data_IF_261076228669
#
_entry.id   IF_261076228669
#
_cell.length_a   1.000
_cell.length_b   1.000
_cell.length_c   1.000
_cell.angle_alpha   90.00
_cell.angle_beta   90.00
_cell.angle_gamma   90.00
#
_symmetry.space_group_name_H-M   'P 1'
#
loop_
_entity.id
_entity.type
_entity.pdbx_description
1 polymer ?
#
# COMPACT_ATOMS: atom_id res chain seq x y z
N UNK A 1 34.29 -6.14 3.85
CA UNK A 1 33.43 -6.95 4.50
C UNK A 1 32.43 -6.44 5.57
N UNK A 2 31.44 -6.11 5.35
CA UNK A 2 30.39 -5.91 6.10
C UNK A 2 29.74 -6.19 6.20
N UNK A 3 29.60 -7.32 6.97
CA UNK A 3 28.11 -8.11 7.51
C UNK A 3 26.98 -7.22 8.39
N UNK A 4 26.66 -6.42 7.86
CA UNK A 4 25.11 -5.98 8.72
C UNK A 4 24.51 -6.73 8.15
N UNK A 5 24.32 -7.33 10.02
CA UNK A 5 23.12 -8.35 10.11
C UNK A 5 22.04 -6.88 9.99
N UNK A 6 21.21 -6.74 9.07
CA UNK A 6 20.11 -6.00 9.41
C UNK A 6 18.81 -7.03 10.15
N UNK A 7 18.95 -6.58 11.41
CA UNK A 7 18.11 -6.86 11.94
C UNK A 7 17.51 -5.69 11.68
N UNK A 8 16.14 -5.99 11.01
CA UNK A 8 15.15 -4.60 10.68
C UNK A 8 14.29 -4.13 12.23
N UNK A 9 15.27 -2.89 12.68
CA UNK A 9 14.44 -2.13 14.00
C UNK A 9 12.66 -1.85 13.67
N UNK A 10 12.31 -2.28 12.14
CA UNK A 10 11.43 -1.48 11.42
C UNK A 10 10.08 -2.30 12.52
N UNK A 11 10.00 -3.59 13.10
CA UNK A 11 8.74 -4.57 14.13
C UNK A 11 8.90 -4.38 15.09
N UNK A 12 9.90 -3.51 15.99
CA UNK A 12 9.83 -3.35 17.19
C UNK A 12 8.78 -2.43 17.93
N UNK A 13 7.50 -2.83 18.43
CA UNK A 13 6.44 -2.19 18.93
C UNK A 13 5.24 -1.83 17.89
N UNK A 14 4.44 -2.81 17.58
CA UNK A 14 2.53 -2.42 17.27
C UNK A 14 2.20 -0.99 17.40
N UNK A 15 2.91 0.16 17.19
CA UNK A 15 1.96 1.83 17.20
C UNK A 15 1.01 1.76 16.65
N UNK A 16 -0.42 1.47 17.36
CA UNK A 16 -1.33 2.49 16.74
C UNK A 16 -1.39 3.86 17.17
N UNK A 17 -1.45 4.89 15.63
CA UNK A 17 -1.52 5.69 16.19
C UNK A 17 -3.03 6.42 16.07
N UNK A 18 -3.29 7.16 17.28
CA UNK A 18 -4.91 7.27 17.39
C UNK A 18 -4.76 9.16 17.26
N UNK A 19 -5.87 9.03 16.20
CA UNK A 19 -6.04 10.35 15.74
C UNK A 19 -7.03 11.30 17.28
N UNK A 20 -6.11 12.07 17.72
CA UNK A 20 -6.65 12.81 18.95
C UNK A 20 -7.74 13.67 18.62
N UNK A 21 -8.75 13.34 19.24
CA UNK A 21 -9.79 14.55 18.99
C UNK A 21 -9.10 15.78 20.28
N UNK A 22 -9.22 16.91 19.92
CA UNK A 22 -8.57 18.09 20.62
C UNK A 22 -10.66 18.53 20.95
N UNK A 23 -10.62 18.44 22.29
CA UNK A 23 -11.87 19.13 22.56
C UNK A 23 -12.91 18.35 22.19
N UNK A 24 -13.47 17.80 23.20
CA UNK A 24 -15.33 17.69 23.41
C UNK A 24 -15.76 16.24 22.83
N UNK A 25 -16.79 15.29 23.07
CA UNK A 25 -17.39 14.67 22.65
C UNK A 25 -18.61 15.05 22.16
N UNK A 26 -18.17 15.81 20.57
CA UNK A 26 -18.79 16.18 19.55
C UNK A 26 -18.90 14.51 19.08
N UNK A 27 -20.29 13.97 18.84
CA UNK A 27 -20.58 12.52 18.54
C UNK A 27 -21.19 13.08 17.03
N UNK A 28 -19.84 12.80 16.11
CA UNK A 28 -20.03 13.59 14.65
C UNK A 28 -21.13 12.63 14.18
N UNK A 29 -21.68 12.82 13.33
CA UNK A 29 -22.48 12.25 12.84
C UNK A 29 -22.32 11.51 11.56
N UNK A 30 -22.01 10.73 11.01
CA UNK A 30 -21.60 9.68 10.03
C UNK A 30 -22.47 10.23 8.65
N UNK A 31 -21.65 9.84 7.56
CA UNK A 31 -22.48 10.46 6.62
C UNK A 31 -23.41 9.36 6.13
N UNK A 32 -24.57 9.55 5.61
CA UNK A 32 -25.83 8.90 5.14
C UNK A 32 -25.36 8.31 4.10
N UNK A 33 -24.46 6.86 3.72
CA UNK A 33 -24.67 6.33 2.79
C UNK A 33 -24.43 4.72 3.39
N UNK A 34 -24.85 3.97 1.90
CA UNK A 34 -24.59 2.14 2.66
C UNK A 34 -22.88 1.63 2.94
N UNK A 35 -22.85 2.01 3.94
CA UNK A 35 -20.94 1.28 4.17
C UNK A 35 -21.17 0.15 4.38
N UNK A 36 -21.99 -1.15 3.77
CA UNK A 36 -22.16 -2.15 3.72
C UNK A 36 -21.85 -3.07 2.22
N UNK A 37 -22.01 -2.08 1.45
CA UNK A 37 -22.02 -2.24 0.22
C UNK A 37 -21.12 -1.34 -0.90
N UNK A 38 -19.73 -0.93 0.06
CA UNK A 38 -18.86 -0.43 -0.43
C UNK A 38 -18.42 -1.35 -1.28
N UNK A 39 -17.70 -0.25 -2.55
CA UNK A 39 -16.67 -1.64 -3.12
C UNK A 39 -15.12 -0.62 -2.84
N UNK A 40 -14.30 -1.13 -4.00
CA UNK A 40 -13.07 -0.39 -3.39
C UNK A 40 -12.18 0.30 -4.36
N UNK A 41 -13.38 1.23 -4.36
CA UNK A 41 -13.78 2.42 -5.75
C UNK A 41 -13.52 3.94 -5.10
N UNK A 42 -13.26 4.91 -5.78
CA UNK A 42 -13.13 6.58 -5.53
C UNK A 42 -14.68 7.16 -5.51
N UNK A 43 -14.60 7.39 -4.09
CA UNK A 43 -15.96 8.59 -3.63
C UNK A 43 -15.13 9.53 -2.79
N UNK A 44 -15.69 10.88 -3.80
CA UNK A 44 -15.39 12.11 -3.49
C UNK A 44 -15.61 12.23 -2.04
N UNK A 45 -14.70 12.68 -0.77
CA UNK A 45 -15.02 12.97 0.34
C UNK A 45 -15.11 15.27 0.54
N UNK A 46 -15.04 15.41 1.60
CA UNK A 46 -15.08 16.58 1.80
C UNK A 46 -13.64 17.51 1.72
N UNK A 47 -12.39 16.99 2.11
CA UNK A 47 -10.92 17.59 2.38
C UNK A 47 -10.14 16.28 1.56
N UNK A 48 -8.96 16.74 1.00
CA UNK A 48 -7.65 16.74 0.85
C UNK A 48 -6.69 17.43 1.36
N UNK A 49 -5.42 16.89 0.86
CA UNK A 49 -4.34 17.80 1.95
C UNK A 49 -3.16 18.00 1.16
N UNK A 50 -2.69 18.78 0.69
CA UNK A 50 -1.76 19.91 -0.27
C UNK A 50 -0.70 20.64 0.55
N UNK A 51 0.19 20.05 -0.57
CA UNK A 51 1.76 20.72 -0.04
C UNK A 51 2.40 21.18 -1.22
N UNK A 52 3.33 22.03 -1.61
CA UNK A 52 3.86 21.92 -2.87
C UNK A 52 5.35 22.03 -2.44
N UNK A 53 6.58 21.54 -3.24
CA UNK A 53 7.69 22.10 -3.62
C UNK A 53 8.51 22.67 -4.57
N UNK A 54 8.98 23.61 -4.16
CA UNK A 54 9.73 24.98 -4.92
C UNK A 54 10.95 25.55 -4.33
N UNK A 55 11.80 25.99 -5.20
CA UNK A 55 12.87 26.17 -4.32
C UNK A 55 13.36 25.38 -3.55
N UNK A 56 13.51 24.14 -3.63
CA UNK A 56 14.52 22.99 -2.38
C UNK A 56 13.77 23.25 -1.35
N UNK A 57 12.23 23.24 -0.83
CA UNK A 57 12.24 23.56 0.09
C UNK A 57 9.90 23.01 0.22
N UNK A 58 9.75 22.20 0.45
CA UNK A 58 8.06 22.06 0.60
C UNK A 58 7.41 23.29 1.51
N UNK A 59 6.09 23.98 1.40
CA UNK A 59 5.32 24.94 1.84
C UNK A 59 5.11 23.98 3.33
N UNK A 60 3.74 25.02 3.56
CA UNK A 60 3.31 24.37 5.20
C UNK A 60 2.36 23.24 4.72
N UNK A 61 1.82 23.63 3.70
CA UNK A 61 0.74 22.42 3.62
C UNK A 61 -0.99 23.03 4.20
N UNK A 62 -1.68 22.38 3.33
CA UNK A 62 -2.76 22.61 4.14
C UNK A 62 -4.08 21.90 3.50
N UNK A 63 -5.58 22.14 4.02
CA UNK A 63 -6.42 21.21 3.70
C UNK A 63 -7.28 21.94 2.25
N UNK A 64 -7.46 21.23 1.64
CA UNK A 64 -8.23 21.85 0.22
C UNK A 64 -9.73 21.02 0.39
N UNK A 65 -10.54 21.83 -0.35
CA UNK A 65 -11.50 21.09 -1.12
C UNK A 65 -11.64 21.11 -2.18
N UNK A 66 -10.85 21.19 -3.05
CA UNK A 66 -10.65 21.44 -4.52
C UNK A 66 -9.89 19.70 -4.88
N UNK A 67 -10.55 19.06 -5.27
CA UNK A 67 -10.41 18.05 -6.05
C UNK A 67 -9.28 17.73 -6.60
N UNK A 68 -9.68 19.01 -7.83
CA UNK A 68 -8.72 18.99 -9.16
C UNK A 68 -7.07 19.19 -9.14
N UNK A 69 -6.35 19.08 -9.87
CA UNK A 69 -5.16 19.10 -10.22
C UNK A 69 -4.80 19.67 -11.48
N UNK A 70 -4.39 20.53 -11.98
CA UNK A 70 -4.01 21.34 -13.05
C UNK A 70 -2.93 21.64 -13.35
N UNK A 71 -2.63 20.74 -14.33
CA UNK A 71 -0.68 21.04 -14.45
C UNK A 71 -0.55 21.43 -16.19
N UNK A 72 0.66 21.39 -16.81
CA UNK A 72 0.67 21.64 -17.80
C UNK A 72 1.29 20.81 -18.39
N UNK A 73 0.72 20.07 -19.64
CA UNK A 73 0.99 18.98 -20.44
C UNK A 73 2.22 18.17 -20.57
N UNK A 74 3.04 19.43 -20.93
CA UNK A 74 5.13 18.73 -20.16
C UNK A 74 4.93 18.00 -18.79
N UNK A 75 4.32 17.89 -17.75
CA UNK A 75 4.18 17.78 -16.43
C UNK A 75 5.59 16.63 -16.41
N UNK A 76 6.12 16.35 -15.40
CA UNK A 76 7.21 15.24 -15.32
C UNK A 76 6.16 14.03 -14.85
N UNK A 77 5.21 14.64 -14.40
CA UNK A 77 4.24 13.02 -13.80
C UNK A 77 3.87 12.80 -15.08
N UNK A 78 3.16 13.37 -15.78
CA UNK A 78 2.72 12.80 -17.24
C UNK A 78 3.58 12.38 -18.24
N UNK A 79 4.69 12.80 -18.30
CA UNK A 79 5.58 12.45 -19.68
C UNK A 79 6.77 11.37 -19.16
N UNK A 80 7.33 11.26 -17.50
CA UNK A 80 7.97 10.38 -17.17
C UNK A 80 7.78 9.45 -16.09
N UNK A 81 6.30 9.51 -15.26
CA UNK A 81 5.26 8.76 -14.71
C UNK A 81 6.05 9.17 -13.03
N UNK A 82 6.48 10.26 -13.20
CA UNK A 82 7.55 10.96 -11.89
C UNK A 82 6.39 11.20 -10.97
N UNK A 83 5.96 9.76 -10.13
CA UNK A 83 5.12 9.66 -8.85
C UNK A 83 5.52 8.34 -8.19
N UNK A 84 5.31 8.74 -7.22
CA UNK A 84 5.07 7.56 -5.96
C UNK A 84 4.25 7.55 -4.88
N UNK A 85 3.59 6.52 -4.35
CA UNK A 85 2.20 7.24 -3.36
C UNK A 85 2.49 5.83 -2.25
N UNK A 86 1.20 6.39 -1.61
CA UNK A 86 1.09 5.21 -0.41
C UNK A 86 -0.51 4.97 -0.21
N UNK A 87 -0.46 3.70 0.65
CA UNK A 87 -1.46 3.34 0.95
C UNK A 87 -1.46 2.62 2.21
N UNK A 88 -2.57 3.64 3.18
CA UNK A 88 -2.79 3.25 4.43
C UNK A 88 -4.57 2.84 5.18
N UNK A 89 -4.96 2.83 5.79
CA UNK A 89 -6.36 2.82 5.91
C UNK A 89 -6.84 3.54 7.63
N UNK A 90 -7.78 4.31 7.72
CA UNK A 90 -8.17 5.20 8.95
C UNK A 90 -9.10 3.83 9.59
N UNK A 91 -9.34 3.64 11.10
CA UNK A 91 -10.62 2.44 11.33
C UNK A 91 -11.22 2.88 12.40
N UNK A 92 -12.40 2.89 12.74
CA UNK A 92 -12.77 3.03 14.05
C UNK A 92 -13.21 2.09 14.87
N UNK A 93 -12.50 2.27 16.24
CA UNK A 93 -12.99 1.09 17.18
C UNK A 93 -14.05 0.68 17.61
N UNK A 94 -14.13 -0.09 18.12
CA UNK A 94 -14.89 -0.46 19.38
C UNK A 94 -16.02 0.47 20.03
N UNK A 95 -14.79 1.54 20.65
CA UNK A 95 -14.59 2.17 21.55
C UNK A 95 -15.10 3.57 21.23
N UNK A 96 -15.45 3.88 19.48
CA UNK A 96 -15.48 4.86 18.46
C UNK A 96 -14.25 5.75 18.67
N UNK A 97 -12.83 5.09 19.01
CA UNK A 97 -12.01 6.34 18.60
C UNK A 97 -11.56 5.83 16.93
N UNK A 98 -10.73 6.60 16.53
CA UNK A 98 -10.32 6.89 15.16
C UNK A 98 -8.88 6.86 14.78
N UNK A 99 -8.50 5.00 14.66
CA UNK A 99 -7.22 4.75 14.56
C UNK A 99 -6.51 4.81 13.35
N UNK A 100 -5.36 4.73 12.96
CA UNK A 100 -4.49 4.26 11.85
C UNK A 100 -2.56 3.79 12.32
N UNK A 101 -3.17 2.59 11.35
CA UNK A 101 -1.82 1.81 11.68
C UNK A 101 -0.90 2.08 11.37
N UNK A 102 0.17 2.53 11.66
CA UNK A 102 1.67 2.51 11.46
C UNK A 102 1.87 3.28 10.20
N UNK A 103 1.42 4.65 10.31
CA UNK A 103 1.70 5.78 9.33
C UNK A 103 3.32 6.27 9.06
N UNK A 104 3.99 5.88 10.28
CA UNK A 104 5.16 5.98 10.13
C UNK A 104 6.10 5.36 9.40
N UNK A 105 5.65 4.29 8.65
CA UNK A 105 6.33 3.12 8.29
C UNK A 105 5.82 3.29 6.69
N UNK A 106 4.72 4.29 6.77
CA UNK A 106 4.25 4.53 5.41
C UNK A 106 4.92 5.88 5.16
N UNK A 107 5.24 6.42 5.73
CA UNK A 107 6.12 7.90 5.64
C UNK A 107 7.63 7.27 4.89
N UNK A 108 8.15 6.68 5.78
CA UNK A 108 10.00 5.98 5.34
C UNK A 108 9.39 5.01 4.25
N UNK A 109 8.58 4.69 3.67
CA UNK A 109 8.57 3.97 2.59
C UNK A 109 8.17 4.58 1.00
N UNK A 110 7.68 5.59 1.61
CA UNK A 110 7.78 7.04 0.82
C UNK A 110 9.24 7.56 0.34
N UNK A 111 9.53 8.22 1.39
CA UNK A 111 11.01 8.74 1.11
C UNK A 111 11.84 7.45 0.45
N UNK A 112 11.94 6.43 1.22
CA UNK A 112 12.32 5.05 -0.03
C UNK A 112 12.32 5.03 -1.37
N UNK A 113 10.83 5.56 -1.84
CA UNK A 113 10.33 5.42 -3.11
C UNK A 113 11.05 6.93 -4.07
N UNK A 114 10.59 8.31 -2.69
CA UNK A 114 11.37 9.06 -3.65
C UNK A 114 12.98 9.00 -3.77
N UNK A 115 13.67 8.56 -3.07
CA UNK A 115 14.84 8.34 -3.23
C UNK A 115 15.31 7.66 -4.21
N UNK A 116 15.01 6.50 -4.43
CA UNK A 116 14.80 5.98 -5.87
C UNK A 116 14.29 6.23 -7.00
N UNK A 117 13.35 7.20 -6.88
CA UNK A 117 13.00 8.72 -8.53
C UNK A 117 13.60 9.50 -8.03
N UNK A 118 14.60 9.64 -7.38
CA UNK A 118 15.13 11.21 -7.48
C UNK A 118 14.63 12.31 -7.28
N UNK A 119 13.34 11.80 -6.36
CA UNK A 119 12.17 13.50 -6.01
C UNK A 119 12.67 13.80 -4.73
N UNK A 120 12.05 14.86 -4.26
CA UNK A 120 12.26 15.40 -3.16
C UNK A 120 11.31 14.88 -2.16
N UNK A 121 12.02 14.43 -0.65
CA UNK A 121 11.53 13.69 0.24
C UNK A 121 10.54 14.50 0.83
N UNK A 122 9.56 14.34 1.66
CA UNK A 122 8.34 15.18 2.13
C UNK A 122 8.88 14.34 3.87
N UNK A 123 8.93 15.25 4.79
CA UNK A 123 9.16 14.56 5.89
C UNK A 123 8.48 13.73 6.77
N UNK A 124 8.69 12.88 6.81
CA UNK A 124 8.36 11.89 8.17
C UNK A 124 7.39 12.35 8.76
N UNK A 125 7.74 13.24 9.62
CA UNK A 125 6.85 13.76 11.23
C UNK A 125 5.63 14.55 10.32
N UNK A 126 6.38 15.27 9.54
CA UNK A 126 4.82 16.28 8.51
C UNK A 126 4.02 15.37 7.86
N UNK A 127 4.59 13.87 7.25
CA UNK A 127 3.81 12.69 6.97
C UNK A 127 2.47 12.42 7.76
N UNK A 128 3.13 12.47 8.80
CA UNK A 128 1.73 11.62 9.79
C UNK A 128 1.41 12.93 10.43
N UNK A 129 1.43 13.94 10.65
CA UNK A 129 0.85 15.33 10.88
C UNK A 129 -0.02 15.44 9.78
N UNK A 130 0.26 15.36 8.50
CA UNK A 130 -0.64 15.47 7.61
C UNK A 130 -1.76 14.01 7.44
N UNK A 131 -1.66 12.91 7.70
CA UNK A 131 -2.78 12.45 7.91
C UNK A 131 -3.57 12.34 8.53
N UNK A 132 -3.02 12.16 9.69
CA UNK A 132 -4.35 13.21 10.85
C UNK A 132 -5.01 14.13 10.55
N UNK A 133 -4.59 15.42 10.20
CA UNK A 133 -5.19 16.49 9.50
C UNK A 133 -6.47 16.07 8.86
N UNK A 134 -6.55 15.35 7.57
CA UNK A 134 -6.96 14.88 6.83
C UNK A 134 -7.82 13.82 7.07
N UNK A 135 -7.46 13.17 7.69
CA UNK A 135 -8.25 11.90 8.99
C UNK A 135 -9.20 12.89 9.92
N UNK A 136 -8.72 13.68 10.56
CA UNK A 136 -9.84 14.57 11.34
C UNK A 136 -10.84 15.22 10.82
N UNK A 137 -10.73 16.32 9.46
CA UNK A 137 -11.23 16.74 8.66
C UNK A 137 -12.26 16.03 7.73
N UNK A 138 -12.04 14.61 7.86
CA UNK A 138 -13.06 13.81 7.14
C UNK A 138 -13.63 12.79 7.99
N UNK A 139 -13.60 13.10 9.14
CA UNK A 139 -14.33 11.50 10.48
C UNK A 139 -15.20 11.40 10.23
N UNK A 140 -15.96 12.45 9.75
CA UNK A 140 -18.08 12.08 9.28
C UNK A 140 -17.74 10.33 8.35
N UNK A 141 -16.62 10.98 7.45
CA UNK A 141 -16.44 9.70 6.06
C UNK A 141 -15.37 8.10 6.97
N UNK A 142 -14.90 8.32 7.82
CA UNK A 142 -14.67 7.34 8.54
C UNK A 142 -15.64 6.11 8.87
N UNK A 143 -15.61 4.94 8.17
CA UNK A 143 -16.91 3.94 8.36
C UNK A 143 -17.05 3.45 9.70
N UNK A 144 -17.97 3.12 10.21
CA UNK A 144 -18.52 3.15 11.70
C UNK A 144 -18.26 1.49 11.86
N UNK A 145 -17.71 1.22 13.50
CA UNK A 145 -17.27 -0.14 13.75
C UNK A 145 -17.89 -1.25 13.08
N UNK A 146 -17.75 -2.23 12.71
CA UNK A 146 -18.51 -3.84 12.16
C UNK A 146 -19.30 -3.43 11.15
N UNK A 147 -19.25 -2.40 10.08
CA UNK A 147 -19.38 -2.17 9.05
C UNK A 147 -18.90 -3.28 8.01
N UNK A 148 -17.24 -3.06 8.38
CA UNK A 148 -16.57 -3.95 7.07
C UNK A 148 -15.81 -3.12 5.95
N UNK A 149 -16.52 -1.79 6.54
CA UNK A 149 -15.73 -1.26 5.25
C UNK A 149 -14.96 0.03 6.37
N UNK A 150 -13.95 0.52 5.62
CA UNK A 150 -12.54 1.77 5.74
C UNK A 150 -12.42 2.78 5.45
N UNK A 151 -11.74 3.71 5.79
CA UNK A 151 -11.45 4.62 5.43
C UNK A 151 -9.95 4.89 4.43
N UNK A 152 -9.86 4.55 3.43
CA UNK A 152 -8.66 4.36 2.78
C UNK A 152 -8.00 5.94 2.42
N UNK A 153 -6.05 5.60 2.84
CA UNK A 153 -5.96 6.99 2.62
C UNK A 153 -4.84 6.82 1.46
N UNK A 154 -4.76 7.40 0.65
CA UNK A 154 -3.88 7.84 -0.24
C UNK A 154 -2.90 8.81 -0.15
N UNK A 155 -1.97 8.82 0.10
CA UNK A 155 -0.95 10.01 -0.17
C UNK A 155 0.13 10.03 -1.40
N UNK A 156 0.21 10.64 -1.82
CA UNK A 156 1.20 10.44 -2.95
C UNK A 156 1.86 12.18 -3.29
N UNK A 157 3.21 11.76 -4.50
CA UNK A 157 4.17 12.76 -4.88
C UNK A 157 3.89 12.60 -6.24
N UNK A 158 4.38 14.10 -7.02
CA UNK A 158 4.54 14.14 -8.49
C UNK A 158 4.90 15.07 -8.97
N UNK A 159 5.64 15.13 -9.74
CA UNK A 159 6.69 15.97 -10.61
C UNK A 159 5.48 17.24 -11.11
N UNK A 160 5.34 18.27 -10.96
CA UNK A 160 4.93 19.38 -11.38
C UNK A 160 4.97 20.30 -12.36
N UNK A 161 6.17 20.71 -12.81
CA UNK A 161 6.50 21.46 -13.66
C UNK A 161 6.87 20.49 -14.81
N UNK A 162 6.93 21.57 -16.36
CA UNK A 162 7.10 21.30 -17.43
C UNK A 162 8.62 20.42 -17.92
N UNK A 163 8.82 19.56 -18.36
CA UNK A 163 10.17 18.35 -18.23
C UNK A 163 9.50 18.36 -20.10
N UNK A 164 10.33 18.58 -20.96
CA UNK A 164 10.90 17.89 -21.66
C UNK A 164 12.17 16.32 -21.92
N UNK A 165 13.60 17.04 -21.58
CA UNK A 165 14.74 15.74 -21.33
C UNK A 165 14.32 15.21 -19.98
N UNK A 166 14.58 14.03 -20.30
CA UNK A 166 14.72 13.26 -18.65
C UNK A 166 15.55 13.52 -17.87
N UNK A 167 14.90 14.09 -17.31
CA UNK A 167 15.62 14.19 -15.74
C UNK A 167 14.62 14.53 -14.60
N UNK A 168 14.70 14.76 -13.41
CA UNK A 168 13.72 15.01 -12.40
C UNK A 168 13.11 16.04 -12.80
N UNK A 169 12.03 16.49 -12.06
CA UNK A 169 11.42 17.60 -11.94
C UNK A 169 12.18 18.73 -10.97
N UNK A 170 11.71 19.65 -11.12
CA UNK A 170 12.00 20.83 -10.35
C UNK A 170 11.22 21.22 -9.23
N UNK A 171 9.79 21.56 -9.51
CA UNK A 171 8.75 21.32 -8.60
C UNK A 171 7.81 19.97 -8.51
N UNK A 172 7.11 19.71 -7.19
CA UNK A 172 6.08 18.84 -6.99
C UNK A 172 5.49 19.55 -6.01
N UNK A 173 4.46 18.31 -5.72
CA UNK A 173 3.03 18.22 -5.08
C UNK A 173 2.58 16.92 -4.40
N UNK A 174 2.95 17.52 -3.10
CA UNK A 174 2.40 15.94 -2.06
C UNK A 174 1.02 16.31 -1.81
N UNK A 175 0.43 15.51 -2.12
CA UNK A 175 -1.40 14.92 -1.63
C UNK A 175 -1.94 14.34 -0.74
N UNK A 176 -2.74 14.25 -0.03
CA UNK A 176 -3.32 13.21 0.51
C UNK A 176 -4.81 13.39 -0.37
N UNK A 177 -5.40 12.03 -0.62
CA UNK A 177 -6.96 12.12 -0.97
C UNK A 177 -7.12 11.02 0.17
N UNK A 178 -8.83 10.81 0.57
CA UNK A 178 -9.14 10.17 1.62
C UNK A 178 -10.58 9.38 0.63
N UNK A 179 -10.89 8.70 0.80
CA UNK A 179 -12.51 7.56 0.64
C UNK A 179 -12.82 6.39 1.34
N UNK A 180 -13.96 6.41 1.86
CA UNK A 180 -14.48 5.18 2.41
C UNK A 180 -14.71 3.57 1.27
N UNK A 181 -14.10 2.57 1.43
CA UNK A 181 -14.03 1.18 0.81
C UNK A 181 -14.25 0.53 1.18
N UNK A 182 -14.95 -0.36 0.63
CA UNK A 182 -15.08 -1.96 1.16
C UNK A 182 -14.33 -2.70 1.04
N UNK A 183 -14.68 -4.32 1.08
CA UNK A 183 -13.23 -5.29 0.59
C UNK A 183 -12.97 -4.97 -0.72
N UNK A 184 -11.33 -5.83 -1.04
CA UNK A 184 -10.75 -5.23 -2.19
C UNK A 184 -11.22 -6.87 -3.44
N UNK A 185 -10.75 -7.63 -2.62
CA UNK A 185 -11.84 -8.86 -3.42
C UNK A 185 -12.95 -9.02 -3.15
N UNK A 186 -13.93 -8.48 -4.23
CA UNK A 186 -15.13 -9.53 -3.77
C UNK A 186 -15.65 -10.79 -3.00
N UNK A 187 -16.58 -11.29 -2.38
CA UNK A 187 -16.75 -12.07 -1.42
C UNK A 187 -15.89 -12.13 -0.40
N UNK A 188 -14.97 -11.15 -0.04
CA UNK A 188 -14.30 -11.26 1.65
C UNK A 188 -13.74 -12.12 1.60
N UNK A 189 -13.47 -13.09 2.93
CA UNK A 189 -12.53 -14.14 2.97
C UNK A 189 -12.70 -15.52 2.45
N UNK A 190 -13.51 -15.57 1.10
CA UNK A 190 -13.69 -16.34 0.31
C UNK A 190 -12.32 -16.88 -0.53
N UNK A 191 -12.24 -17.65 -0.51
CA UNK A 191 -11.00 -18.40 -1.40
C UNK A 191 -10.71 -17.82 -2.58
N UNK A 192 -9.19 -17.27 -3.21
CA UNK A 192 -9.98 -16.74 -4.51
C UNK A 192 -8.59 -17.91 -5.24
N UNK A 193 -9.04 -18.00 -6.61
CA UNK A 193 -8.37 -18.38 -7.32
C UNK A 193 -7.71 -17.46 -8.17
N UNK A 194 -5.67 -17.40 -8.49
CA UNK A 194 -5.20 -17.29 -9.05
C UNK A 194 -4.61 -17.83 -10.33
N UNK A 195 -3.60 -17.35 -10.81
CA UNK A 195 -2.34 -17.56 -11.79
C UNK A 195 -1.42 -17.46 -11.66
N UNK A 196 -0.45 -18.19 -12.54
CA UNK A 196 0.67 -17.92 -12.96
C UNK A 196 1.05 -17.09 -14.01
N UNK A 197 1.56 -15.64 -13.61
CA UNK A 197 2.04 -14.93 -15.09
C UNK A 197 2.91 -15.12 -15.81
N UNK A 198 2.68 -15.17 -16.68
CA UNK A 198 3.89 -15.08 -18.41
C UNK A 198 4.23 -13.70 -18.73
N UNK A 199 3.94 -12.72 -17.45
CA UNK A 199 4.92 -11.32 -17.73
C UNK A 199 5.35 -11.19 -16.53
N UNK A 200 6.34 -10.26 -16.59
CA UNK A 200 7.16 -9.76 -15.15
C UNK A 200 6.31 -8.64 -14.67
N UNK A 201 6.81 -8.44 -13.20
CA UNK A 201 6.30 -7.64 -12.45
C UNK A 201 6.95 -6.62 -12.21
N UNK A 202 8.38 -6.51 -12.04
CA UNK A 202 9.66 -5.95 -12.64
C UNK A 202 10.71 -6.21 -13.05
N UNK A 203 11.49 -5.20 -13.34
CA UNK A 203 13.05 -5.84 -13.52
C UNK A 203 13.53 -6.14 -12.36
N UNK A 204 14.90 -7.72 -12.71
CA UNK A 204 15.74 -7.69 -11.31
C UNK A 204 16.23 -7.06 -10.20
N UNK A 205 16.69 -5.64 -11.18
CA UNK A 205 17.13 -4.54 -10.89
C UNK A 205 16.58 -3.04 -11.10
N UNK A 206 15.26 -3.61 -11.10
CA UNK A 206 14.18 -2.22 -10.95
C UNK A 206 13.92 -1.33 -10.12
N UNK A 207 12.53 -1.15 -9.65
CA UNK A 207 11.35 -0.40 -9.24
C UNK A 207 10.50 -0.94 -8.41
N UNK A 208 10.57 -2.36 -8.39
CA UNK A 208 9.76 -3.33 -7.87
C UNK A 208 9.94 -3.30 -5.91
N UNK A 209 10.68 -2.95 -5.70
CA UNK A 209 10.65 -2.45 -4.24
C UNK A 209 10.07 -1.45 -3.77
N UNK A 210 9.62 -0.12 -4.51
CA UNK A 210 9.48 0.66 -4.34
C UNK A 210 7.98 1.07 -5.06
N UNK A 211 7.16 1.75 -3.98
CA UNK A 211 5.47 2.37 -4.47
C UNK A 211 5.21 3.29 -5.62
N UNK A 212 5.49 2.86 -6.75
CA UNK A 212 5.72 3.70 -8.04
C UNK A 212 4.35 3.23 -8.55
N UNK A 213 3.91 3.82 -9.58
CA UNK A 213 2.90 4.06 -10.07
C UNK A 213 3.43 3.46 -11.54
N UNK A 214 4.82 3.17 -12.03
CA UNK A 214 5.07 2.72 -13.30
C UNK A 214 5.00 1.22 -12.77
N UNK A 215 5.24 0.56 -11.56
CA UNK A 215 5.19 -0.76 -11.68
C UNK A 215 3.47 -1.02 -11.59
N UNK A 216 2.42 -0.39 -11.09
CA UNK A 216 1.15 -0.86 -11.32
C UNK A 216 0.96 -0.72 -12.79
N UNK A 217 1.34 0.11 -13.63
CA UNK A 217 1.06 0.29 -15.27
C UNK A 217 1.58 -0.79 -16.19
N UNK A 218 2.62 -1.24 -15.35
CA UNK A 218 3.16 -2.37 -15.92
C UNK A 218 2.50 -3.77 -15.58
N UNK A 219 1.99 -4.29 -14.82
CA UNK A 219 1.38 -5.03 -14.17
C UNK A 219 -0.05 -4.98 -14.94
N UNK A 220 -0.97 -3.83 -16.02
CA UNK A 220 -2.42 -3.64 -16.06
C UNK A 220 -2.28 -4.42 -17.27
N UNK A 221 -1.95 -5.03 -17.90
CA UNK A 221 -2.15 -5.92 -18.87
C UNK A 221 -2.20 -7.31 -18.54
N UNK A 222 -1.49 -8.26 -17.62
CA UNK A 222 -1.71 -9.15 -17.13
C UNK A 222 -2.85 -9.36 -15.91
N UNK A 223 -3.13 -8.14 -15.55
CA UNK A 223 -4.38 -8.14 -14.81
C UNK A 223 -5.41 -8.30 -15.11
N UNK A 224 -5.66 -7.67 -16.59
CA UNK A 224 -6.57 -7.70 -17.27
C UNK A 224 -7.54 -8.75 -17.97
N UNK A 225 -6.18 -9.74 -18.84
CA UNK A 225 -6.23 -10.73 -19.24
C UNK A 225 -6.17 -12.16 -17.98
N UNK A 226 -5.92 -11.95 -16.48
CA UNK A 226 -6.20 -12.90 -15.62
C UNK A 226 -7.90 -12.67 -15.22
N UNK A 227 -8.29 -11.39 -15.12
CA UNK A 227 -9.68 -10.98 -14.77
C UNK A 227 -10.30 -11.50 -16.11
N UNK A 228 -10.40 -11.61 -17.60
CA UNK A 228 -10.87 -12.17 -18.58
C UNK A 228 -11.02 -13.62 -18.70
N UNK A 229 -10.08 -14.22 -18.06
CA UNK A 229 -9.97 -15.66 -17.71
C UNK A 229 -10.70 -16.40 -16.94
N UNK A 230 -11.50 -15.20 -15.63
CA UNK A 230 -11.83 -15.33 -14.45
C UNK A 230 -10.77 -15.92 -13.13
N UNK A 231 -9.84 -15.49 -13.62
CA UNK A 231 -8.85 -15.26 -12.36
C UNK A 231 -8.84 -13.97 -11.37
N UNK A 232 -8.89 -14.39 -10.33
CA UNK A 232 -8.45 -12.59 -9.24
C UNK A 232 -7.26 -11.66 -9.39
N UNK A 233 -6.17 -12.29 -9.52
CA UNK A 233 -5.07 -12.31 -9.52
C UNK A 233 -3.72 -13.21 -10.41
N UNK A 234 -2.74 -12.16 -10.79
CA UNK A 234 -1.76 -13.34 -10.75
C UNK A 234 -0.52 -13.29 -9.83
N UNK A 235 0.26 -14.53 -9.73
CA UNK A 235 1.27 -14.92 -9.08
C UNK A 235 2.52 -14.12 -10.26
N UNK A 236 3.46 -13.38 -9.82
CA UNK A 236 4.79 -12.95 -10.52
C UNK A 236 5.69 -13.86 -10.38
N UNK A 237 6.55 -14.62 -10.82
CA UNK A 237 7.54 -15.08 -10.46
C UNK A 237 9.27 -14.11 -10.52
N UNK A 238 9.96 -14.48 -10.05
CA UNK A 238 11.38 -14.09 -10.22
C UNK A 238 11.50 -13.51 -11.99
N UNK A 239 12.01 -12.22 -12.48
CA UNK A 239 12.30 -12.37 -14.27
C UNK A 239 13.70 -12.64 -14.89
N UNK A 240 14.49 -12.70 -13.48
CA UNK A 240 15.37 -13.46 -14.29
C UNK A 240 15.40 -14.94 -14.04
N UNK A 241 15.26 -16.04 -13.38
CA UNK A 241 14.82 -17.24 -13.52
C UNK A 241 13.43 -17.79 -13.76
N UNK A 242 12.93 -16.81 -13.29
CA UNK A 242 11.11 -17.67 -13.17
C UNK A 242 11.11 -18.81 -12.58
N UNK A 243 11.80 -19.24 -10.97
CA UNK A 243 11.84 -20.32 -10.37
C UNK A 243 11.66 -19.72 -9.11
N UNK A 244 11.61 -18.37 -8.74
CA UNK A 244 11.07 -18.17 -7.61
C UNK A 244 9.83 -17.72 -7.51
N UNK A 245 8.50 -17.37 -6.61
CA UNK A 245 7.60 -16.83 -6.30
C UNK A 245 8.31 -15.48 -5.46
N UNK A 246 7.86 -14.25 -6.21
CA UNK A 246 7.71 -12.59 -5.97
C UNK A 246 6.57 -12.14 -4.88
N UNK A 247 5.82 -11.70 -5.94
CA UNK A 247 4.50 -11.22 -5.13
C UNK A 247 3.35 -10.95 -6.31
N UNK A 248 2.05 -10.41 -5.61
CA UNK A 248 1.02 -10.37 -6.44
C UNK A 248 1.04 -8.81 -7.42
N UNK A 249 0.54 -8.31 -8.22
CA UNK A 249 0.30 -7.04 -8.77
C UNK A 249 -0.19 -6.04 -7.47
N UNK A 250 -0.69 -6.21 -6.17
CA UNK A 250 -1.50 -5.55 -5.52
C UNK A 250 -1.06 -6.33 -3.99
N UNK A 251 -0.41 -7.13 -3.64
CA UNK A 251 -0.30 -8.08 -2.59
C UNK A 251 0.75 -8.79 -2.39
N UNK A 252 1.27 -9.03 -0.97
CA UNK A 252 2.15 -9.92 -1.04
C UNK A 252 1.71 -11.67 -0.42
N UNK A 253 2.47 -12.28 -0.53
CA UNK A 253 2.04 -13.57 -0.65
C UNK A 253 2.81 -13.95 1.00
N UNK A 254 2.01 -14.91 1.40
CA UNK A 254 2.31 -16.01 2.81
C UNK A 254 2.02 -17.52 2.80
N UNK A 255 2.74 -17.99 3.25
CA UNK A 255 2.51 -19.43 3.09
C UNK A 255 2.81 -19.90 4.53
N UNK A 256 1.94 -21.04 4.79
CA UNK A 256 2.17 -21.72 5.94
C UNK A 256 2.37 -23.31 5.25
N UNK A 257 3.35 -23.93 6.19
CA UNK A 257 3.96 -25.40 6.04
C UNK A 257 3.26 -26.60 6.45
N UNK A 258 3.51 -27.52 6.36
CA UNK A 258 2.84 -28.59 6.80
C UNK A 258 3.16 -29.14 8.14
N UNK A 259 4.38 -28.44 8.69
CA UNK A 259 4.67 -28.33 10.34
C UNK A 259 4.30 -26.89 10.80
N UNK A 260 3.57 -26.04 10.16
CA UNK A 260 3.11 -24.50 10.88
C UNK A 260 3.98 -23.72 10.75
N UNK A 261 4.86 -23.59 10.11
CA UNK A 261 5.80 -22.84 10.00
C UNK A 261 5.40 -21.69 9.00
N UNK A 262 5.45 -19.93 9.14
CA UNK A 262 4.85 -19.25 8.52
C UNK A 262 6.17 -18.78 7.68
N UNK A 263 5.91 -18.53 6.84
CA UNK A 263 6.85 -18.60 5.24
C UNK A 263 6.12 -17.70 4.57
N UNK A 264 6.92 -16.38 3.82
CA UNK A 264 7.10 -15.05 2.95
C UNK A 264 8.16 -15.41 2.10
N UNK A 265 8.17 -15.03 0.92
CA UNK A 265 9.03 -14.76 -0.12
C UNK A 265 9.49 -13.64 0.30
N UNK A 266 10.90 -13.78 0.17
CA UNK A 266 11.99 -12.41 -0.04
C UNK A 266 12.69 -12.32 -1.28
N UNK A 267 12.75 -10.68 -2.21
CA UNK A 267 13.49 -10.51 -3.39
C UNK A 267 13.38 -9.22 -3.31
N UNK A 268 14.34 -8.59 -3.69
CA UNK A 268 15.01 -6.73 -4.12
C UNK A 268 14.21 -6.64 -4.37
N UNK A 269 12.90 -6.81 -5.10
CA UNK A 269 12.55 -6.80 -6.45
C UNK A 269 10.70 -6.66 -5.54
N UNK A 270 10.66 -7.18 -4.68
CA UNK A 270 9.16 -7.07 -3.64
C UNK A 270 8.98 -6.06 -2.94
N UNK A 271 8.02 -5.17 -2.59
CA UNK A 271 7.76 -4.17 -1.95
C UNK A 271 7.51 -4.48 -0.99
N UNK A 272 8.28 -4.01 0.24
CA UNK A 272 8.48 -3.84 1.81
C UNK A 272 7.01 -3.70 2.37
N UNK A 273 6.01 -4.59 2.28
CA UNK A 273 4.85 -4.32 2.96
C UNK A 273 4.74 -4.43 4.14
N UNK A 274 4.12 -3.41 5.23
CA UNK A 274 4.08 -2.94 6.41
C UNK A 274 2.92 -3.94 6.81
N UNK A 275 2.20 -4.44 6.11
CA UNK A 275 1.21 -5.63 6.39
C UNK A 275 1.75 -6.88 6.96
N UNK A 276 2.50 -7.32 5.92
CA UNK A 276 3.84 -8.97 5.74
C UNK A 276 4.27 -9.04 6.69
N UNK A 277 5.13 -7.56 7.42
CA UNK A 277 6.30 -7.28 8.28
C UNK A 277 5.55 -7.78 9.63
N UNK A 278 4.28 -6.68 10.17
CA UNK A 278 3.07 -7.09 11.26
C UNK A 278 2.77 -8.79 11.61
N UNK A 279 2.51 -9.55 10.05
CA UNK A 279 1.77 -10.38 10.67
C UNK A 279 3.46 -11.70 10.09
N UNK A 280 4.32 -11.03 10.12
CA UNK A 280 5.37 -12.37 10.83
C UNK A 280 5.72 -11.96 11.92
N UNK A 281 5.49 -10.49 13.05
CA UNK A 281 5.57 -10.52 14.40
C UNK A 281 4.66 -11.08 15.26
N UNK A 282 3.21 -11.39 14.77
CA UNK A 282 2.41 -11.88 14.87
C UNK A 282 2.15 -13.04 14.82
N UNK A 283 2.77 -13.82 13.59
CA UNK A 283 3.32 -15.18 13.96
C UNK A 283 4.17 -16.04 14.50
N UNK A 284 4.91 -14.87 14.82
CA UNK A 284 6.64 -15.80 15.88
C UNK A 284 5.98 -15.08 17.67
N UNK A 285 5.40 -14.20 18.03
CA UNK A 285 5.24 -13.21 18.95
C UNK A 285 4.16 -13.76 19.54
N UNK A 286 2.28 -13.57 18.92
CA UNK A 286 1.60 -13.65 19.50
C UNK A 286 0.92 -15.78 19.13
N UNK A 287 1.40 -15.94 18.02
CA UNK A 287 0.96 -17.61 18.02
C UNK A 287 1.89 -18.16 18.09
N UNK A 288 3.57 -18.24 18.76
CA UNK A 288 4.43 -18.89 18.56
C UNK A 288 4.74 -19.65 17.44
N UNK A 289 4.51 -19.22 16.68
CA UNK A 289 4.70 -20.19 14.87
C UNK A 289 6.39 -19.64 14.75
N UNK A 290 6.82 -21.04 13.97
CA UNK A 290 8.47 -20.23 13.10
C UNK A 290 8.07 -19.39 11.95
N UNK A 291 8.67 -18.53 11.95
CA UNK A 291 8.90 -17.38 10.73
C UNK A 291 10.04 -17.56 9.71
N UNK A 292 9.70 -17.66 8.93
CA UNK A 292 10.87 -17.89 7.58
C UNK A 292 10.41 -16.93 6.76
N UNK A 293 11.24 -15.67 6.90
CA UNK A 293 11.72 -14.71 5.51
C UNK A 293 12.71 -15.39 4.61
N UNK A 294 12.34 -15.90 3.32
CA UNK A 294 13.02 -16.67 2.63
C UNK A 294 13.30 -16.34 1.22
N UNK A 295 14.05 -16.59 -0.12
CA UNK A 295 13.84 -17.36 -1.06
C UNK A 295 12.65 -18.26 -1.33
N UNK A 296 11.12 -18.34 -1.69
CA UNK A 296 10.76 -19.28 -2.02
C UNK A 296 10.46 -20.04 -3.49
N UNK A 297 10.70 -21.28 -3.84
CA UNK A 297 10.92 -21.94 -4.86
C UNK A 297 9.54 -22.26 -5.42
N UNK A 298 9.32 -21.64 -6.18
CA UNK A 298 7.84 -22.19 -7.19
C UNK A 298 7.29 -23.42 -6.97
N UNK A 299 8.51 -24.45 -7.38
CA UNK A 299 7.87 -26.56 -7.22
C UNK A 299 7.68 -26.42 -6.17
N UNK A 300 8.08 -25.95 -4.54
CA UNK A 300 7.89 -26.18 -3.17
C UNK A 300 6.72 -25.58 -3.12
N UNK A 301 5.65 -25.16 -3.81
CA UNK A 301 3.97 -23.82 -3.17
C UNK A 301 3.47 -24.97 -3.20
N UNK A 302 3.28 -26.05 -4.06
CA UNK A 302 2.39 -27.71 -3.87
C UNK A 302 2.67 -28.29 -2.58
N UNK A 303 3.19 -28.14 -1.65
CA UNK A 303 4.22 -28.74 -0.82
C UNK A 303 3.52 -27.93 0.78
N UNK A 304 3.11 -26.80 0.40
CA UNK A 304 2.24 -25.78 1.47
C UNK A 304 1.12 -26.39 2.11
N UNK A 305 0.63 -26.04 3.37
CA UNK A 305 -0.64 -26.86 3.56
C UNK A 305 -1.88 -25.60 3.70
N UNK A 306 -0.94 -24.38 3.27
CA UNK A 306 -1.82 -22.77 2.76
C UNK A 306 -0.94 -21.71 2.47
N UNK A 307 -1.95 -20.74 1.22
CA UNK A 307 -1.75 -20.04 0.82
C UNK A 307 -2.26 -18.89 1.23
N UNK A 308 -1.79 -17.35 1.15
CA UNK A 308 -2.93 -16.39 1.59
C UNK A 308 -2.20 -15.05 0.81
N UNK A 309 -2.36 -14.28 0.37
CA UNK A 309 -2.25 -12.86 -0.16
C UNK A 309 -2.20 -12.14 1.53
N UNK A 310 -1.60 -11.05 1.83
CA UNK A 310 -1.80 -10.13 2.44
C UNK A 310 -1.08 -8.54 1.77
N UNK A 311 -2.03 -7.16 2.57
CA UNK A 311 -1.55 -6.26 2.14
C UNK A 311 -2.79 -5.01 2.73
N UNK A 312 -2.69 -3.88 2.24
CA UNK A 312 -2.95 -2.82 2.94
C UNK A 312 -4.51 -3.09 2.79
N UNK A 313 -4.67 -3.11 1.13
CA UNK A 313 -5.87 -3.37 0.20
C UNK A 313 -6.73 -4.99 0.55
N UNK A 314 -5.77 -5.73 0.57
CA UNK A 314 -5.87 -7.33 0.63
C UNK A 314 -6.43 -7.64 1.95
N UNK A 315 -5.94 -6.86 3.00
CA UNK A 315 -5.92 -7.24 4.22
C UNK A 315 -5.04 -8.83 4.56
N UNK A 316 -6.05 -10.05 4.51
CA UNK A 316 -5.48 -11.10 4.10
C UNK A 316 -6.49 -11.81 3.62
N UNK A 317 -6.29 -12.34 2.62
CA UNK A 317 -7.17 -13.16 1.71
C UNK A 317 -6.72 -14.64 0.70
N UNK A 318 -7.28 -15.34 1.33
CA UNK A 318 -6.93 -16.90 0.86
C UNK A 318 -7.02 -17.19 -0.24
N UNK A 319 -5.80 -17.68 -0.49
CA UNK A 319 -5.83 -19.01 -2.07
C UNK A 319 -6.19 -20.03 -1.48
N UNK A 320 -6.93 -20.37 -2.99
CA UNK A 320 -7.99 -21.43 -3.03
C UNK A 320 -7.32 -22.57 -3.64
N UNK A 321 -6.79 -21.67 -4.77
CA UNK A 321 -5.85 -22.22 -5.88
C UNK A 321 -4.79 -21.63 -6.93
N UNK A 322 -4.05 -22.15 -7.81
CA UNK A 322 -3.06 -21.09 -8.42
C UNK A 322 -3.24 -22.08 -9.28
N UNK A 323 -3.05 -21.53 -10.53
CA UNK A 323 -2.94 -22.20 -12.22
C UNK A 323 -1.79 -22.02 -12.74
N UNK A 324 -1.30 -22.83 -13.00
CA UNK A 324 -0.03 -22.26 -14.00
C UNK A 324 -0.14 -23.03 -15.37
#
# INVERSE_FOLDING_TARGET
VYKRQIVDPIYDNARLYRIRKETEDIKMEKKDIDWSNLSFGYQETDYSYVSNYKDGKWDDGQLTKDHTVTLNECAGVFQYAQTCFEGLKAYTTEDGRIVCFRPDLNAQRLKDSCERLEMPVFPEDRFVKAVEEVVKANAAWVPPYGSGATLYIRPYIMGTNAVIGVKPADEYQFRILVTPVGPYFKGGAKPITIRVSDFDRAAPHGTGHIKAGLNYAMSLHAIVDAHAQGFAENMYLDPATRTKVEETGGANFIFITKDGTFVTPKSDSILPSITRGSLMVVAEQYLGLKVEHREVLFDEVKDFAECGLCGTAAVISPVGKIVD
#
